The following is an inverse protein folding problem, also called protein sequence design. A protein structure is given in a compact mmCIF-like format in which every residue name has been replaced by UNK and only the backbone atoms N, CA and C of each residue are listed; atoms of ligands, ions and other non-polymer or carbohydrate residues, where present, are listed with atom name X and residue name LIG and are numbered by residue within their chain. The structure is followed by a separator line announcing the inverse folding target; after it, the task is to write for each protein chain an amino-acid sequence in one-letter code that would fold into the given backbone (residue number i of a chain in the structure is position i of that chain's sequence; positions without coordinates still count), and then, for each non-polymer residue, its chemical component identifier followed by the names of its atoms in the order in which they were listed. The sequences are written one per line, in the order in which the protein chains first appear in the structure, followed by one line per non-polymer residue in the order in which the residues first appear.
data_IF_920601037903
#
_entry.id   IF_920601037903
#
_cell.length_a   1.000
_cell.length_b   1.000
_cell.length_c   1.000
_cell.angle_alpha   90.00
_cell.angle_beta   90.00
_cell.angle_gamma   90.00
#
_symmetry.space_group_name_H-M   'P 1'
#
loop_
_entity.id
_entity.type
_entity.pdbx_description
1 polymer ?
#
# COMPACT_ATOMS: atom_id res chain seq x y z
N UNK A 1 29.57 -0.05 -14.85
CA UNK A 1 29.10 -1.05 -14.51
C UNK A 1 27.77 -0.76 -13.34
N UNK A 2 27.89 0.10 -12.42
CA UNK A 2 26.36 0.30 -11.72
C UNK A 2 25.19 0.77 -12.42
N UNK A 3 25.53 1.68 -13.33
CA UNK A 3 24.23 2.02 -14.26
C UNK A 3 23.31 0.49 -14.93
N UNK A 4 23.80 -0.19 -15.14
CA UNK A 4 23.68 -1.55 -15.51
C UNK A 4 22.67 -2.24 -15.16
N UNK A 5 23.23 -2.32 -13.71
CA UNK A 5 22.36 -2.95 -12.42
C UNK A 5 21.30 -2.45 -12.18
N UNK A 6 20.87 -1.30 -12.25
CA UNK A 6 19.73 -0.23 -11.94
C UNK A 6 19.00 -0.34 -13.07
N UNK A 7 19.45 -0.39 -14.54
CA UNK A 7 18.29 -1.03 -15.51
C UNK A 7 17.87 -1.95 -15.24
N UNK A 8 18.77 -3.35 -15.55
CA UNK A 8 18.04 -4.30 -15.33
C UNK A 8 17.03 -4.79 -13.37
N UNK A 9 17.13 -3.97 -12.48
CA UNK A 9 16.54 -4.04 -11.49
C UNK A 9 14.89 -3.02 -11.88
N UNK A 10 15.15 -2.33 -12.87
CA UNK A 10 13.95 -1.28 -12.97
C UNK A 10 12.90 -2.20 -13.79
N UNK A 11 13.67 -3.08 -15.19
CA UNK A 11 13.33 -4.01 -15.93
C UNK A 11 12.07 -4.81 -15.19
N UNK A 12 12.80 -5.28 -14.08
CA UNK A 12 11.82 -6.20 -13.25
C UNK A 12 10.59 -5.38 -12.49
N UNK A 13 10.59 -4.13 -12.07
CA UNK A 13 9.41 -3.66 -11.72
C UNK A 13 8.62 -3.39 -12.64
N UNK A 14 9.08 -2.54 -14.09
CA UNK A 14 7.77 -2.60 -15.06
C UNK A 14 6.54 -3.68 -14.80
N UNK A 15 6.63 -4.67 -14.70
CA UNK A 15 5.36 -5.54 -14.60
C UNK A 15 4.49 -5.24 -13.76
N UNK A 16 5.25 -4.56 -12.33
CA UNK A 16 4.08 -4.38 -11.36
C UNK A 16 3.52 -2.91 -10.73
N UNK A 17 2.85 -2.48 -12.57
CA UNK A 17 2.26 -1.08 -12.89
C UNK A 17 1.09 -1.61 -11.98
N UNK A 18 0.29 -3.03 -12.38
CA UNK A 18 -0.96 -3.04 -11.56
C UNK A 18 -1.32 -2.88 -9.59
N UNK A 19 -0.03 -3.40 -9.49
CA UNK A 19 0.43 -3.12 -8.05
C UNK A 19 0.21 -2.14 -7.76
N UNK A 20 1.23 -0.93 -8.39
CA UNK A 20 1.34 0.66 -8.55
C UNK A 20 -0.71 0.89 -8.26
N UNK A 21 -1.08 0.98 -8.96
CA UNK A 21 -2.23 1.45 -9.46
C UNK A 21 -3.04 0.82 -7.71
N UNK A 22 -3.08 -0.24 -7.49
CA UNK A 22 -3.95 -0.50 -6.25
C UNK A 22 -3.50 -0.04 -4.84
N UNK A 23 -2.08 1.05 -4.97
CA UNK A 23 -1.90 0.82 -3.41
C UNK A 23 -2.23 2.43 -3.94
N UNK A 24 -2.07 3.40 -4.69
CA UNK A 24 -2.47 4.23 -5.03
C UNK A 24 -4.29 4.28 -4.75
N UNK A 25 -4.95 2.96 -5.20
CA UNK A 25 -6.15 3.44 -4.76
C UNK A 25 -6.49 3.70 -2.76
N UNK A 26 -5.73 2.51 -2.42
CA UNK A 26 -5.59 2.36 -1.56
C UNK A 26 -5.25 3.08 0.15
N UNK A 27 -4.31 4.42 -1.12
CA UNK A 27 -3.69 5.40 -0.10
C UNK A 27 -4.49 6.51 -0.93
N UNK A 28 -5.43 6.79 -1.53
CA UNK A 28 -6.76 7.67 -1.85
C UNK A 28 -7.35 7.00 -0.86
N UNK A 29 -8.06 6.15 -0.75
CA UNK A 29 -9.16 5.89 0.08
C UNK A 29 -8.75 5.97 1.50
N UNK A 30 -7.58 5.23 2.04
CA UNK A 30 -7.07 5.89 3.04
C UNK A 30 -7.50 7.41 3.57
N UNK A 31 -6.50 8.70 2.56
CA UNK A 31 -6.74 9.58 2.50
C UNK A 31 -7.78 10.48 2.94
N UNK A 32 -9.40 9.79 2.46
CA UNK A 32 -10.84 10.41 2.25
C UNK A 32 -10.96 9.61 3.62
N UNK A 33 -10.72 8.36 4.02
CA UNK A 33 -11.27 8.23 4.96
C UNK A 33 -10.76 8.80 6.46
N UNK A 34 -9.96 9.46 6.44
CA UNK A 34 -9.02 10.06 7.28
C UNK A 34 -9.41 11.53 7.73
N UNK A 35 -9.83 12.02 6.46
CA UNK A 35 -10.15 13.71 6.12
C UNK A 35 -11.22 13.07 6.87
N UNK A 36 -12.95 12.50 6.31
CA UNK A 36 -13.99 12.54 6.60
C UNK A 36 -13.87 12.28 8.01
N UNK A 37 -13.30 11.09 9.03
CA UNK A 37 -13.07 11.37 10.54
C UNK A 37 -12.71 12.43 11.06
N UNK A 38 -11.73 13.15 10.29
CA UNK A 38 -11.57 14.15 10.54
C UNK A 38 -12.25 15.50 10.50
N UNK A 39 -12.94 15.74 9.70
CA UNK A 39 -14.38 16.64 10.07
C UNK A 39 -15.51 16.09 10.93
N UNK A 40 -15.82 14.92 10.60
CA UNK A 40 -16.80 14.54 11.82
C UNK A 40 -16.39 14.56 13.81
N UNK A 41 -14.57 14.40 13.25
CA UNK A 41 -13.95 14.92 14.76
C UNK A 41 -14.24 16.42 15.31
N UNK A 42 -13.72 17.47 14.17
CA UNK A 42 -13.83 18.72 14.76
C UNK A 42 -14.87 19.49 13.75
N UNK A 43 -16.53 19.11 13.76
CA UNK A 43 -17.64 20.31 13.46
C UNK A 43 -17.37 21.82 13.47
N UNK A 44 -17.15 22.49 12.36
CA UNK A 44 -17.40 24.23 12.68
C UNK A 44 -18.31 24.22 12.82
N UNK A 45 -19.45 23.65 13.13
CA UNK A 45 -20.81 24.10 13.81
C UNK A 45 -21.11 23.27 15.09
N UNK A 46 -20.12 22.29 16.01
CA UNK A 46 -20.57 22.18 16.86
C UNK A 46 -21.65 20.91 16.94
N UNK A 47 -22.62 21.00 16.02
CA UNK A 47 -23.21 19.85 15.53
C UNK A 47 -23.93 19.20 14.69
N UNK A 48 -22.93 17.55 14.32
CA UNK A 48 -23.38 17.42 13.16
C UNK A 48 -24.23 16.39 12.73
N UNK A 49 -25.22 16.04 11.47
CA UNK A 49 -25.88 14.83 11.59
C UNK A 49 -25.46 13.79 11.02
N UNK A 50 -25.71 12.84 12.01
CA UNK A 50 -25.38 11.68 12.43
C UNK A 50 -26.21 10.49 11.22
N UNK A 51 -25.88 10.32 9.66
CA UNK A 51 -27.09 9.39 9.37
C UNK A 51 -26.71 9.75 7.31
N UNK A 52 -27.11 8.83 6.67
CA UNK A 52 -26.76 8.92 5.04
C UNK A 52 -27.79 9.87 4.42
N UNK A 53 -27.12 10.90 4.15
CA UNK A 53 -27.27 12.30 3.77
C UNK A 53 -28.03 13.54 4.59
N UNK A 54 -29.51 14.07 4.45
CA UNK A 54 -29.34 14.97 5.75
C UNK A 54 -30.45 14.54 6.56
N UNK A 55 -31.13 13.29 6.25
CA UNK A 55 -31.80 13.06 7.40
C UNK A 55 -31.66 11.81 8.79
N UNK A 56 -30.38 12.20 9.13
CA UNK A 56 -30.05 11.89 10.43
C UNK A 56 -30.19 12.49 11.72
N UNK A 57 -30.70 12.08 12.85
CA UNK A 57 -30.39 13.14 13.77
C UNK A 57 -29.15 14.23 13.96
N UNK A 58 -29.66 15.37 14.50
CA UNK A 58 -28.18 16.02 15.32
C UNK A 58 -27.81 15.77 16.23
N UNK A 59 -26.41 15.54 16.10
CA UNK A 59 -25.95 14.98 17.40
C UNK A 59 -24.49 15.99 17.89
N UNK A 60 -24.20 16.56 18.68
CA UNK A 60 -23.53 17.37 18.95
C UNK A 60 -22.93 17.25 20.69
N UNK A 61 -23.48 15.56 20.79
CA UNK A 61 -22.36 15.44 21.58
C UNK A 61 -20.26 15.10 21.40
N UNK A 62 -19.92 15.35 21.55
CA UNK A 62 -18.17 15.58 21.12
C UNK A 62 -17.85 13.72 21.50
N UNK A 63 -18.56 13.53 22.12
CA UNK A 63 -18.06 11.90 22.74
C UNK A 63 -18.40 10.94 21.68
N UNK A 64 -19.79 10.93 21.34
CA UNK A 64 -20.55 10.09 20.40
C UNK A 64 -20.13 10.54 18.98
N UNK A 65 -19.72 11.43 18.82
CA UNK A 65 -19.16 12.09 17.27
C UNK A 65 -17.77 11.64 17.37
N UNK A 66 -16.79 11.62 18.32
CA UNK A 66 -15.54 10.92 17.93
C UNK A 66 -15.57 9.54 18.26
N UNK A 67 -16.97 8.83 18.41
CA UNK A 67 -16.56 7.08 18.73
C UNK A 67 -17.27 6.33 17.29
N UNK A 68 -18.52 7.62 16.47
CA UNK A 68 -18.40 7.61 15.23
C UNK A 68 -17.39 7.83 14.40
N UNK A 69 -16.13 8.69 14.82
CA UNK A 69 -15.42 9.09 14.15
C UNK A 69 -14.11 8.04 13.87
N UNK A 70 -13.84 6.96 15.48
CA UNK A 70 -13.15 6.21 15.18
C UNK A 70 -13.34 4.95 14.06
N UNK A 71 -14.42 4.79 13.50
CA UNK A 71 -14.84 3.64 12.41
C UNK A 71 -13.79 3.62 11.47
N UNK A 72 -14.32 5.20 10.59
CA UNK A 72 -13.50 5.03 9.68
C UNK A 72 -11.86 5.56 9.46
N UNK A 73 -11.53 6.00 10.95
CA UNK A 73 -9.77 6.18 11.34
C UNK A 73 -9.39 4.68 11.17
N UNK A 74 -10.54 3.44 12.08
CA UNK A 74 -9.58 2.16 11.80
C UNK A 74 -9.60 2.02 10.24
N UNK A 75 -10.57 2.00 9.49
CA UNK A 75 -10.57 1.58 8.21
C UNK A 75 -9.59 2.44 7.12
N UNK A 76 -9.15 3.98 7.69
CA UNK A 76 -8.08 4.39 6.95
C UNK A 76 -6.73 3.60 7.83
N UNK A 77 -6.63 3.47 8.94
CA UNK A 77 -5.11 3.39 9.31
C UNK A 77 -4.88 1.66 8.95
N UNK A 78 -6.20 0.59 8.33
CA UNK A 78 -5.79 -0.16 8.33
C UNK A 78 -5.51 -0.22 6.37
N UNK A 79 -6.28 0.73 5.69
CA UNK A 79 -6.25 0.83 4.24
C UNK A 79 -4.20 1.33 4.32
N UNK A 80 -4.03 2.35 4.93
CA UNK A 80 -2.73 2.89 5.19
C UNK A 80 -1.57 1.39 5.47
N UNK A 81 -1.60 0.45 6.41
CA UNK A 81 -1.05 -0.10 6.41
C UNK A 81 -1.11 -1.16 5.19
N UNK A 82 -1.89 -1.52 4.77
CA UNK A 82 -1.58 -2.32 3.30
C UNK A 82 -0.71 -1.73 2.99
N UNK A 83 -0.63 -0.15 2.02
CA UNK A 83 0.11 0.49 1.40
C UNK A 83 1.43 0.05 2.18
N UNK A 84 1.50 0.46 3.54
CA UNK A 84 3.40 0.37 3.95
C UNK A 84 3.94 -1.33 4.10
N UNK A 85 2.88 -2.16 3.95
CA UNK A 85 3.07 -3.33 4.15
C UNK A 85 3.62 -3.65 2.50
N UNK A 86 2.94 -3.49 1.11
CA UNK A 86 3.57 -3.67 0.22
C UNK A 86 4.61 -2.90 -0.15
N UNK A 87 4.92 -1.71 0.17
CA UNK A 87 6.02 -0.83 -0.04
C UNK A 87 7.47 -1.37 0.91
N UNK A 88 7.08 -2.01 1.35
CA UNK A 88 7.77 -2.59 2.78
C UNK A 88 8.45 -4.05 2.07
N UNK A 89 7.71 -4.65 0.99
CA UNK A 89 7.95 -5.76 -0.08
C UNK A 89 8.54 -5.42 -0.79
N UNK A 90 8.17 -4.02 -1.47
CA UNK A 90 9.09 -3.10 -2.41
C UNK A 90 11.00 -2.92 -2.23
N UNK A 91 10.82 -2.08 -1.00
CA UNK A 91 12.00 -1.58 -0.63
C UNK A 91 12.65 -3.59 -0.06
N UNK A 92 12.41 -4.70 0.38
CA UNK A 92 12.93 -5.58 0.13
C UNK A 92 13.83 -6.02 -0.90
N UNK A 93 12.91 -6.18 -2.11
CA UNK A 93 13.12 -6.78 -3.04
C UNK A 93 14.37 -6.06 -3.75
N UNK A 94 14.27 -4.33 -3.36
CA UNK A 94 15.26 -3.97 -4.06
C UNK A 94 16.57 -3.80 -2.80
N UNK A 95 16.38 -4.15 -1.82
CA UNK A 95 17.27 -4.42 -0.72
C UNK A 95 17.68 -5.96 -1.24
N UNK A 96 17.23 -6.98 -1.98
CA UNK A 96 18.07 -8.29 -2.40
C UNK A 96 18.85 -7.99 -2.84
N UNK A 97 20.06 -8.77 -2.89
CA UNK A 97 20.98 -9.10 -3.50
C UNK A 97 20.72 -9.47 -5.02
N UNK A 98 21.24 -8.76 -6.18
CA UNK A 98 21.30 -10.32 -7.53
C UNK A 98 21.95 -11.18 -7.06
N UNK A 99 21.99 -12.02 -6.60
CA UNK A 99 22.24 -13.62 -6.65
C UNK A 99 22.80 -13.90 -8.53
N UNK A 100 23.78 -13.68 -8.78
CA UNK A 100 23.91 -13.96 -9.88
C UNK A 100 23.54 -15.93 -9.65
N UNK A 101 22.11 -16.45 -9.98
CA UNK A 101 22.22 -17.62 -10.25
C UNK A 101 22.83 -17.60 -11.86
N UNK A 102 23.91 -17.80 -11.91
CA UNK A 102 24.83 -17.85 -13.17
C UNK A 102 26.33 -18.36 -12.56
N UNK A 103 26.37 -18.96 -11.77
CA UNK A 103 27.69 -19.56 -11.32
C UNK A 103 27.58 -21.34 -10.69
N UNK A 104 26.01 -21.50 -11.56
CA UNK A 104 26.16 -23.35 -12.33
C UNK A 104 26.07 -22.74 -13.67
N UNK A 105 26.97 -22.13 -14.26
CA UNK A 105 28.35 -23.02 -15.08
C UNK A 105 27.83 -24.70 -15.39
N UNK A 106 27.35 -24.51 -16.47
CA UNK A 106 27.80 -24.74 -17.74
C UNK A 106 29.09 -25.57 -17.41
N UNK A 107 29.34 -27.04 -16.74
CA UNK A 107 30.62 -27.93 -17.24
C UNK A 107 30.10 -27.82 -18.73
N UNK A 108 30.92 -27.64 -19.63
CA UNK A 108 30.31 -28.11 -20.82
C UNK A 108 31.61 -29.59 -20.57
N UNK A 109 30.63 -30.38 -21.80
CA UNK A 109 31.16 -31.92 -22.55
C UNK A 109 32.07 -33.09 -21.44
N UNK A 110 31.05 -34.03 -21.87
CA UNK A 110 31.83 -35.17 -22.12
C UNK A 110 31.58 -36.52 -21.52
N UNK A 111 30.00 -36.95 -21.47
CA UNK A 111 30.54 -38.54 -21.78
C UNK A 111 28.98 -38.98 -22.47
N UNK A 112 29.24 -38.60 -23.48
CA UNK A 112 28.70 -40.10 -24.92
C UNK A 112 29.90 -40.77 -24.95
N UNK A 113 29.99 -41.96 -24.25
CA UNK A 113 30.51 -43.32 -24.50
C UNK A 113 29.52 -44.35 -24.52
N UNK A 114 29.40 -44.98 -25.82
CA UNK A 114 29.34 -46.09 -25.90
C UNK A 114 30.32 -47.05 -25.99
N UNK A 115 30.24 -48.50 -25.29
CA UNK A 115 29.21 -48.95 -26.53
C UNK A 115 27.78 -50.00 -27.07
#
# INVERSE_FOLDING_TARGET
MLKLRLAQRWERLGVRDADVGVMLLFALLAAFLAWGAYEMAYPEHGCMRMGKGNSGPLQCDPGELMKEAMWPMLLSALSAYAVLYGLWGWIKDMARPLTLDGDTASAPDADQQGP
#
